data_IF_776732965082
#
_entry.id   IF_776732965082
#
_cell.length_a   1.000
_cell.length_b   1.000
_cell.length_c   1.000
_cell.angle_alpha   90.00
_cell.angle_beta   90.00
_cell.angle_gamma   90.00
#
_symmetry.space_group_name_H-M   'P 1'
#
loop_
_entity.id
_entity.type
_entity.pdbx_description
1 polymer ?
#
# COMPACT_ATOMS: atom_id res chain seq x y z
N UNK A 1 11.32 11.18 -0.32
CA UNK A 1 12.09 11.99 1.03
C UNK A 1 10.81 11.39 1.71
N UNK A 2 11.16 10.13 2.70
CA UNK A 2 9.59 10.10 3.85
C UNK A 2 10.22 11.19 4.92
N UNK A 3 8.89 12.28 5.35
CA UNK A 3 9.26 13.02 6.41
C UNK A 3 7.74 12.49 7.13
N UNK A 4 7.93 11.64 8.24
CA UNK A 4 6.77 11.59 9.48
C UNK A 4 6.81 11.75 10.41
N UNK A 5 8.28 12.79 10.88
CA UNK A 5 8.72 12.60 12.38
C UNK A 5 9.62 14.15 12.32
N UNK A 6 8.97 15.23 11.86
CA UNK A 6 9.67 16.92 11.48
C UNK A 6 8.38 17.77 11.94
N UNK A 7 8.35 18.60 12.98
CA UNK A 7 7.73 19.72 13.64
C UNK A 7 6.63 20.34 12.84
N UNK A 8 6.64 20.01 11.44
CA UNK A 8 5.78 20.77 10.37
C UNK A 8 5.36 20.36 9.19
N UNK A 9 4.31 19.00 10.19
CA UNK A 9 3.34 18.21 9.21
C UNK A 9 3.65 18.34 7.86
N UNK A 10 2.97 17.46 7.10
CA UNK A 10 2.69 16.81 6.01
C UNK A 10 3.93 17.87 4.95
N UNK A 11 3.21 18.91 5.17
CA UNK A 11 3.88 20.14 4.39
C UNK A 11 5.11 20.19 4.64
N UNK A 12 5.57 20.25 5.73
CA UNK A 12 6.93 20.21 5.94
C UNK A 12 7.95 19.46 4.67
N UNK A 13 8.09 18.29 4.51
CA UNK A 13 8.86 17.70 3.13
C UNK A 13 8.80 18.31 2.11
N UNK A 14 7.66 19.13 1.75
CA UNK A 14 7.15 19.99 0.55
C UNK A 14 7.89 21.33 0.55
N UNK A 15 7.86 21.70 1.43
CA UNK A 15 8.59 22.63 2.13
C UNK A 15 10.14 23.11 1.77
N UNK A 16 10.59 22.12 2.61
CA UNK A 16 12.07 21.94 2.95
C UNK A 16 12.40 21.26 1.40
N UNK A 17 12.29 20.62 0.63
CA UNK A 17 12.28 20.39 -1.03
C UNK A 17 11.94 20.90 -1.96
N UNK A 18 11.55 22.33 -1.80
CA UNK A 18 11.48 23.42 -2.67
C UNK A 18 12.47 23.53 -4.04
N UNK A 19 13.72 23.45 -3.45
CA UNK A 19 14.71 23.36 -4.49
C UNK A 19 15.06 22.51 -4.99
N UNK A 20 14.46 21.53 -4.97
CA UNK A 20 14.71 20.05 -5.59
C UNK A 20 12.97 19.55 -6.30
N UNK A 21 12.06 20.54 -5.92
CA UNK A 21 10.58 20.45 -7.00
C UNK A 21 10.87 21.40 -8.08
N UNK A 22 11.51 22.46 -7.59
CA UNK A 22 11.30 23.80 -8.56
C UNK A 22 12.54 23.79 -9.27
N UNK A 23 12.52 23.40 -10.58
CA UNK A 23 13.81 23.81 -11.28
C UNK A 23 13.47 24.74 -12.76
N UNK A 24 12.86 25.84 -12.51
CA UNK A 24 12.45 26.66 -13.00
C UNK A 24 12.03 26.56 -14.17
N UNK A 25 12.10 25.02 -14.67
CA UNK A 25 10.61 24.89 -16.05
C UNK A 25 9.18 25.17 -15.62
N UNK A 26 8.93 25.84 -14.17
CA UNK A 26 7.32 25.95 -14.25
C UNK A 26 7.12 24.51 -14.14
N UNK A 27 7.19 23.25 -15.01
CA UNK A 27 6.35 22.04 -15.05
C UNK A 27 5.72 21.43 -13.78
N UNK A 28 4.48 20.91 -13.56
CA UNK A 28 4.19 20.33 -12.19
C UNK A 28 4.55 18.94 -11.76
N UNK A 29 5.27 18.77 -10.81
CA UNK A 29 5.61 17.51 -9.71
C UNK A 29 4.26 16.53 -9.22
N UNK A 30 4.94 15.61 -9.51
CA UNK A 30 3.63 14.29 -8.81
C UNK A 30 4.14 14.35 -6.76
N UNK A 31 3.15 14.25 -6.05
CA UNK A 31 3.32 13.69 -4.79
C UNK A 31 2.19 13.32 -4.83
N UNK A 32 3.32 11.68 -4.04
CA UNK A 32 2.86 10.48 -3.62
C UNK A 32 2.55 10.15 -2.12
N UNK A 33 1.53 9.66 -1.34
CA UNK A 33 1.46 8.82 -0.29
C UNK A 33 2.34 7.42 -0.19
N UNK A 34 3.64 7.14 0.68
CA UNK A 34 3.83 6.35 0.09
C UNK A 34 3.63 4.92 0.63
N UNK A 35 2.54 4.95 1.34
CA UNK A 35 1.38 3.75 2.15
C UNK A 35 0.08 3.34 1.44
N UNK A 36 0.41 3.91 -0.24
CA UNK A 36 -1.26 3.31 -0.85
C UNK A 36 -0.63 2.66 -2.15
N UNK A 37 -0.85 1.62 -2.55
CA UNK A 37 -1.23 0.75 -3.73
C UNK A 37 -2.32 0.34 -4.61
N UNK A 38 -2.00 1.15 -5.74
CA UNK A 38 -2.81 1.48 -6.44
C UNK A 38 -2.65 1.20 -8.34
N UNK A 39 -3.82 1.17 -8.79
CA UNK A 39 -3.05 1.54 -10.58
C UNK A 39 -2.23 3.20 -10.32
N UNK A 40 -1.66 3.48 -11.40
CA UNK A 40 -1.19 5.07 -11.47
C UNK A 40 -0.89 5.29 -12.94
N UNK A 41 -2.03 6.01 -13.55
CA UNK A 41 -2.45 6.44 -14.68
C UNK A 41 -1.52 8.18 -14.84
N UNK A 42 -0.19 7.93 -14.91
CA UNK A 42 0.56 8.84 -14.72
C UNK A 42 0.53 10.09 -16.01
N UNK A 43 0.14 9.31 -17.19
CA UNK A 43 -0.11 10.23 -18.86
C UNK A 43 -1.66 10.61 -18.32
N UNK A 44 -2.37 9.99 -18.15
CA UNK A 44 -3.60 10.56 -18.03
C UNK A 44 -3.94 11.98 -16.85
N UNK A 45 -2.99 11.54 -15.88
CA UNK A 45 -3.43 13.05 -14.90
C UNK A 45 -2.39 13.97 -15.37
N UNK A 46 -1.33 13.93 -16.14
CA UNK A 46 -0.72 14.86 -16.79
C UNK A 46 -1.82 15.45 -17.71
N UNK A 47 -2.43 14.74 -18.72
CA UNK A 47 -2.69 15.39 -19.53
C UNK A 47 -4.47 16.28 -18.89
N UNK A 48 -5.35 15.08 -17.55
CA UNK A 48 -5.86 16.06 -17.53
C UNK A 48 -5.69 17.45 -16.24
N UNK A 49 -4.26 17.03 -16.04
CA UNK A 49 -4.12 18.76 -15.40
C UNK A 49 -3.93 20.00 -16.11
N UNK A 50 -3.39 19.54 -17.39
CA UNK A 50 -2.85 20.70 -18.17
C UNK A 50 -4.05 20.84 -19.37
N UNK A 51 -4.89 20.38 -18.98
CA UNK A 51 -6.66 20.89 -19.47
C UNK A 51 -7.12 21.58 -18.88
N UNK A 52 -6.97 21.80 -17.60
CA UNK A 52 -7.80 22.57 -16.45
C UNK A 52 -7.13 23.88 -16.35
N UNK A 53 -6.01 23.49 -16.18
CA UNK A 53 -5.00 24.75 -16.00
C UNK A 53 -5.27 25.53 -14.63
N UNK A 54 -5.61 24.86 -13.33
CA UNK A 54 -5.52 24.83 -12.24
C UNK A 54 -4.29 24.88 -11.33
N UNK A 55 -3.98 25.00 -10.20
CA UNK A 55 -3.04 25.07 -9.12
C UNK A 55 -2.56 23.32 -9.10
N UNK A 56 -3.10 22.86 -9.13
CA UNK A 56 -3.26 21.27 -8.32
C UNK A 56 -4.34 20.39 -8.84
N UNK A 57 -3.92 19.35 -9.08
CA UNK A 57 -4.98 17.90 -9.39
C UNK A 57 -4.51 16.82 -8.41
N UNK A 58 -5.99 16.90 -7.90
CA UNK A 58 -5.69 15.34 -6.74
C UNK A 58 -6.53 14.37 -7.21
N UNK A 59 -6.12 12.61 -7.25
CA UNK A 59 -6.95 11.94 -7.36
C UNK A 59 -8.03 11.49 -6.44
N UNK A 60 -8.90 10.82 -6.97
CA UNK A 60 -9.79 10.42 -5.86
C UNK A 60 -10.47 8.74 -6.30
N UNK A 61 -10.85 7.78 -5.01
CA UNK A 61 -11.80 6.87 -5.07
C UNK A 61 -12.85 6.99 -4.53
N UNK A 62 -13.17 5.72 -4.67
CA UNK A 62 -14.77 5.88 -3.89
C UNK A 62 -14.76 4.54 -3.06
N UNK A 63 -15.15 4.79 -2.13
CA UNK A 63 -15.24 4.05 -0.92
C UNK A 63 -16.16 3.89 0.05
N UNK A 64 -16.89 3.10 0.28
CA UNK A 64 -18.35 2.52 1.42
C UNK A 64 -17.70 3.45 2.61
N UNK A 65 -16.80 2.96 3.42
CA UNK A 65 -16.13 3.89 4.72
C UNK A 65 -15.86 5.23 4.69
N UNK A 66 -16.06 6.57 4.14
CA UNK A 66 -15.12 7.52 4.02
C UNK A 66 -14.67 8.28 5.25
N UNK A 67 -15.19 7.77 6.21
CA UNK A 67 -14.91 8.48 7.67
C UNK A 67 -13.34 8.66 8.03
N UNK A 68 -12.67 7.91 7.65
CA UNK A 68 -11.14 7.87 8.16
C UNK A 68 -10.59 8.75 7.19
N UNK A 69 -10.86 9.36 6.23
CA UNK A 69 -10.26 10.05 4.76
C UNK A 69 -10.80 11.34 4.49
N UNK A 70 -10.42 12.03 3.76
CA UNK A 70 -10.49 13.61 3.12
C UNK A 70 -11.42 12.72 2.53
N UNK A 71 -12.71 13.45 2.77
CA UNK A 71 -13.80 13.36 1.23
C UNK A 71 -14.07 14.60 0.01
N UNK A 72 -13.88 14.55 -0.99
CA UNK A 72 -14.15 15.75 -2.34
C UNK A 72 -15.55 15.81 -2.65
N UNK A 73 -15.81 16.90 -2.72
CA UNK A 73 -16.82 16.87 -3.15
C UNK A 73 -16.40 18.03 -4.46
N UNK A 74 -17.19 17.45 -5.99
CA UNK A 74 -16.32 17.75 -7.16
C UNK A 74 -17.72 17.81 -7.76
N UNK A 75 -17.54 18.59 -9.39
CA UNK A 75 -18.24 18.85 -9.99
C UNK A 75 -18.81 17.73 -11.17
N UNK A 76 -19.02 16.68 -11.41
CA UNK A 76 -18.75 15.79 -12.30
C UNK A 76 -17.91 15.44 -13.88
N UNK A 77 -18.70 16.71 -14.36
CA UNK A 77 -18.24 17.30 -15.57
C UNK A 77 -16.54 17.35 -15.98
N UNK A 78 -16.54 18.31 -14.76
CA UNK A 78 -15.39 19.30 -15.04
C UNK A 78 -14.14 18.82 -13.69
N UNK A 79 -14.21 17.95 -13.05
CA UNK A 79 -13.75 17.62 -11.71
C UNK A 79 -13.22 18.50 -11.14
N UNK A 80 -13.93 19.74 -11.16
CA UNK A 80 -13.73 20.95 -10.11
C UNK A 80 -13.93 20.76 -8.85
N UNK A 81 -12.99 20.39 -8.01
CA UNK A 81 -13.44 20.84 -6.54
C UNK A 81 -14.30 21.95 -5.86
N UNK A 82 -15.44 21.28 -5.73
CA UNK A 82 -15.90 22.22 -4.42
C UNK A 82 -15.50 22.58 -3.23
N UNK A 83 -15.26 21.25 -2.48
CA UNK A 83 -14.83 21.28 -0.95
C UNK A 83 -14.24 20.11 -0.95
N UNK A 84 -13.35 20.45 -0.21
CA UNK A 84 -12.32 19.55 0.30
C UNK A 84 -12.65 18.82 1.99
N UNK A 85 -13.15 18.09 2.74
CA UNK A 85 -13.63 17.63 3.85
C UNK A 85 -12.68 16.54 4.75
N UNK A 86 -11.25 16.95 5.50
CA UNK A 86 -11.24 15.94 6.33
C UNK A 86 -11.54 15.42 7.02
N UNK A 87 -11.68 13.96 7.30
CA UNK A 87 -12.22 13.23 8.18
C UNK A 87 -13.40 13.75 8.77
N UNK A 88 -14.55 13.50 7.64
CA UNK A 88 -16.10 14.16 8.29
C UNK A 88 -17.14 13.21 9.29
N UNK A 89 -17.18 13.87 10.16
CA UNK A 89 -18.23 13.40 11.66
C UNK A 89 -19.63 13.04 10.73
N UNK A 90 -19.77 13.71 9.82
CA UNK A 90 -21.21 13.56 9.36
C UNK A 90 -20.71 12.80 7.50
N UNK A 91 -21.93 12.49 6.56
CA UNK A 91 -21.61 11.61 5.36
C UNK A 91 -21.69 13.16 4.60
N UNK A 92 -20.94 13.24 3.78
CA UNK A 92 -20.44 14.51 2.73
C UNK A 92 -20.33 13.81 1.60
N UNK A 93 -19.94 12.38 1.40
CA UNK A 93 -19.84 11.96 0.10
C UNK A 93 -18.96 10.58 0.23
N UNK A 94 -19.08 9.80 -0.95
CA UNK A 94 -17.76 8.38 -0.86
C UNK A 94 -16.87 8.80 -1.78
N UNK A 95 -16.55 9.85 -2.17
CA UNK A 95 -15.14 10.29 -2.94
C UNK A 95 -14.07 10.29 -2.05
N UNK A 96 -13.17 9.86 -1.98
CA UNK A 96 -12.05 10.23 -0.96
C UNK A 96 -11.03 10.29 -1.66
N UNK A 97 -9.61 11.81 -0.84
CA UNK A 97 -8.76 11.58 -1.35
C UNK A 97 -7.97 10.11 -1.73
N UNK A 98 -7.26 10.10 -3.04
CA UNK A 98 -6.28 8.79 -3.40
C UNK A 98 -4.93 9.03 -2.81
N UNK A 99 -4.52 10.27 -2.35
CA UNK A 99 -3.08 10.19 -2.47
C UNK A 99 -2.22 10.71 -2.93
N UNK A 100 -2.58 11.09 -4.20
CA UNK A 100 -1.74 10.86 -5.09
C UNK A 100 -2.34 11.98 -6.03
N UNK A 101 -1.54 13.28 -6.32
CA UNK A 101 -1.14 14.47 -6.42
C UNK A 101 -0.54 15.14 -7.80
N UNK A 102 -0.77 15.75 -8.30
CA UNK A 102 0.01 16.67 -9.53
C UNK A 102 -0.51 18.02 -9.51
N UNK A 103 0.89 18.75 -8.94
CA UNK A 103 1.04 20.27 -8.07
C UNK A 103 1.81 21.31 -8.94
N UNK A 104 1.36 22.44 -9.42
CA UNK A 104 1.87 23.12 -10.01
C UNK A 104 3.61 23.97 -8.86
N UNK A 105 4.61 24.06 -9.36
CA UNK A 105 5.23 24.92 -8.29
C UNK A 105 4.86 25.71 -7.44
N UNK A 106 3.72 26.60 -7.93
CA UNK A 106 3.30 28.18 -7.73
C UNK A 106 2.44 27.28 -6.12
N UNK A 107 2.27 25.77 -5.81
CA UNK A 107 1.32 25.79 -4.68
C UNK A 107 2.35 25.77 -3.53
N UNK A 108 3.91 25.88 -3.65
CA UNK A 108 4.95 25.56 -2.73
C UNK A 108 4.88 26.97 -2.38
N UNK A 109 4.75 27.61 -2.44
CA UNK A 109 4.13 29.18 -2.27
C UNK A 109 2.93 29.53 -0.86
N UNK A 110 2.26 28.62 -1.02
CA UNK A 110 0.94 28.34 -0.03
C UNK A 110 1.47 27.98 1.36
N UNK A 111 2.78 27.31 1.41
CA UNK A 111 3.10 26.45 2.27
C UNK A 111 4.11 27.52 3.16
N UNK A 112 3.43 27.79 4.52
CA UNK A 112 4.19 28.14 5.40
C UNK A 112 5.32 27.70 5.94
N UNK A 113 6.42 27.54 6.44
CA UNK A 113 7.20 27.31 7.20
C UNK A 113 7.13 26.95 8.75
N UNK A 114 5.64 26.15 8.96
CA UNK A 114 5.08 25.85 9.96
C UNK A 114 4.22 24.59 10.46
N UNK A 115 4.21 23.90 11.09
CA UNK A 115 2.89 22.91 11.33
C UNK A 115 2.03 23.30 10.50
N UNK A 116 2.01 22.52 9.13
CA UNK A 116 1.09 22.60 7.98
C UNK A 116 0.79 21.42 7.49
N UNK A 117 -1.08 21.05 7.53
CA UNK A 117 -1.31 19.74 6.47
C UNK A 117 -2.09 20.38 4.93
N UNK A 118 -1.73 19.52 4.25
CA UNK A 118 -2.10 19.59 2.97
C UNK A 118 -3.28 19.66 2.85
N UNK A 119 -4.17 18.58 3.61
CA UNK A 119 -5.62 18.29 2.89
C UNK A 119 -6.19 19.26 4.12
N UNK A 120 -5.52 19.77 5.30
CA UNK A 120 -6.45 20.89 6.34
C UNK A 120 -6.40 22.51 5.67
N UNK A 121 -5.43 22.62 5.17
CA UNK A 121 -5.32 23.97 5.24
C UNK A 121 -4.82 24.47 3.92
N UNK A 122 -4.31 23.61 2.60
CA UNK A 122 -3.93 23.98 1.32
C UNK A 122 -4.78 23.42 0.57
N UNK A 123 -5.42 22.20 0.43
CA UNK A 123 -6.34 21.78 -0.54
C UNK A 123 -7.74 22.47 -0.56
N UNK A 124 -7.88 23.03 0.58
CA UNK A 124 -9.66 24.01 0.41
C UNK A 124 -8.76 25.29 0.58
N UNK A 125 -8.12 25.81 0.66
CA UNK A 125 -7.47 27.37 0.04
C UNK A 125 -7.90 27.28 -1.41
N UNK A 126 -7.00 26.05 -1.69
CA UNK A 126 -6.67 26.39 -3.19
C UNK A 126 -8.21 25.94 -4.12
N UNK A 127 -9.31 25.01 -3.63
CA UNK A 127 -10.52 24.43 -3.76
C UNK A 127 -11.68 26.31 -3.75
N UNK A 128 -11.03 26.77 -2.69
CA UNK A 128 -11.87 28.03 -2.26
C UNK A 128 -11.90 29.01 -3.74
N UNK A 129 -10.51 28.82 -4.14
CA UNK A 129 -9.73 29.83 -5.19
C UNK A 129 -9.95 29.28 -6.55
N UNK A 130 -10.79 28.75 -6.73
CA UNK A 130 -11.38 27.28 -7.65
C UNK A 130 -10.01 26.50 -8.71
N UNK A 131 -9.04 26.88 -7.78
CA UNK A 131 -7.91 26.16 -8.78
C UNK A 131 -7.82 24.71 -7.97
N UNK A 132 -8.53 23.89 -7.52
CA UNK A 132 -8.37 22.12 -7.30
C UNK A 132 -9.61 21.68 -7.83
N UNK A 133 -8.89 20.45 -8.71
CA UNK A 133 -9.56 19.61 -9.69
C UNK A 133 -9.15 18.65 -9.07
N UNK A 134 -10.39 17.25 -9.28
CA UNK A 134 -10.44 16.02 -9.03
C UNK A 134 -9.90 15.21 -9.85
N UNK A 135 -9.44 13.93 -10.42
CA UNK A 135 -9.79 13.21 -11.84
C UNK A 135 -9.89 11.37 -10.72
N UNK A 136 -11.00 10.65 -10.76
CA UNK A 136 -11.38 9.88 -10.83
C UNK A 136 -10.28 8.68 -10.78
N UNK A 137 -9.41 8.23 -9.95
CA UNK A 137 -8.39 6.60 -10.00
C UNK A 137 -9.61 5.75 -10.91
N UNK A 138 -8.83 5.30 -11.83
CA UNK A 138 -9.27 4.37 -12.55
C UNK A 138 -8.57 3.08 -11.77
N UNK A 139 -9.52 1.98 -11.97
CA UNK A 139 -8.59 0.65 -11.41
C UNK A 139 -8.43 0.27 -9.64
N UNK A 140 -8.16 -0.20 -9.29
CA UNK A 140 -8.06 -0.51 -7.85
C UNK A 140 -7.03 0.76 -7.43
N UNK A 141 -7.82 0.49 -5.67
CA UNK A 141 -6.88 1.43 -4.31
C UNK A 141 -6.34 0.87 -3.60
N UNK A 142 -5.67 0.65 -2.11
CA UNK A 142 -5.65 0.13 -1.37
C UNK A 142 -4.88 0.93 -0.20
N UNK A 143 -5.25 1.73 0.57
CA UNK A 143 -4.60 2.15 1.65
C UNK A 143 -4.07 1.43 2.72
N UNK A 144 -2.69 1.05 2.35
CA UNK A 144 -1.88 -0.38 3.36
C UNK A 144 -1.11 0.12 4.68
N UNK A 145 -1.75 1.15 5.08
CA UNK A 145 -0.94 1.46 6.35
C UNK A 145 -1.45 0.69 7.74
N UNK A 146 -2.18 -0.90 7.59
CA UNK A 146 -2.48 -2.10 8.53
C UNK A 146 -2.17 -3.03 7.35
N UNK A 147 -1.44 -4.22 8.53
CA UNK A 147 -1.50 -5.85 8.10
C UNK A 147 -2.32 -6.08 7.46
N UNK A 148 -3.59 -6.15 7.90
CA UNK A 148 -4.95 -6.68 7.26
C UNK A 148 -5.17 -6.05 5.92
N UNK A 149 -4.73 -4.70 5.86
CA UNK A 149 -4.97 -3.58 4.47
C UNK A 149 -4.07 -4.15 3.38
N UNK A 150 -2.38 -4.66 3.69
CA UNK A 150 -1.81 -4.89 3.00
C UNK A 150 -2.01 -6.17 2.42
N UNK A 151 -2.72 -7.25 2.97
CA UNK A 151 -2.84 -8.68 2.44
C UNK A 151 -4.17 -8.23 1.39
N UNK A 152 -4.85 -7.23 1.59
CA UNK A 152 -6.30 -6.78 0.92
C UNK A 152 -5.63 -6.38 -0.32
N UNK A 153 -4.53 -4.94 -0.27
CA UNK A 153 -4.02 -4.40 -1.02
C UNK A 153 -3.16 -5.48 -2.02
N UNK A 154 -2.48 -6.87 -1.75
CA UNK A 154 -2.24 -7.68 -2.02
C UNK A 154 -2.87 -8.79 -3.19
N UNK A 155 -3.93 -8.84 -2.45
CA UNK A 155 -5.40 -9.07 -3.54
C UNK A 155 -5.77 -8.51 -4.80
N UNK A 156 -6.13 -7.09 -4.24
CA UNK A 156 -6.21 -6.06 -5.40
C UNK A 156 -5.42 -6.20 -6.29
N UNK A 157 -3.97 -6.17 -5.76
CA UNK A 157 -2.86 -6.02 -7.29
C UNK A 157 -2.75 -6.90 -7.47
N UNK A 158 -2.72 -8.28 -7.45
CA UNK A 158 -2.76 -9.74 -7.93
C UNK A 158 -4.00 -9.95 -8.84
N UNK A 159 -4.85 -9.40 -8.39
CA UNK A 159 -6.65 -9.70 -9.14
C UNK A 159 -5.96 -8.40 -10.73
N UNK A 160 -5.91 -6.77 -10.43
CA UNK A 160 -5.14 -6.00 -11.33
C UNK A 160 -4.37 -7.06 -12.23
N UNK A 161 -3.26 -7.52 -12.22
CA UNK A 161 -2.11 -7.96 -12.78
C UNK A 161 -2.94 -9.03 -13.59
N UNK A 162 -4.16 -10.06 -13.00
CA UNK A 162 -4.94 -11.15 -13.92
C UNK A 162 -5.29 -10.69 -14.89
N UNK A 163 -5.75 -9.04 -14.71
CA UNK A 163 -6.73 -8.96 -15.69
C UNK A 163 -5.80 -7.77 -17.42
N UNK A 164 -4.90 -7.21 -16.46
CA UNK A 164 -3.70 -6.40 -17.32
C UNK A 164 -2.68 -7.08 -17.88
N UNK A 165 -1.64 -8.33 -16.84
CA UNK A 165 -0.49 -8.64 -17.34
C UNK A 165 -0.90 -10.17 -16.80
N UNK A 166 -1.76 -11.08 -17.21
CA UNK A 166 -1.86 -12.11 -16.64
C UNK A 166 -0.98 -13.19 -17.08
N UNK A 167 0.64 -13.06 -17.74
CA UNK A 167 1.72 -13.28 -17.88
C UNK A 167 2.94 -13.53 -16.96
N UNK A 168 2.23 -12.31 -15.92
CA UNK A 168 2.82 -12.38 -14.77
C UNK A 168 2.66 -12.98 -13.80
N UNK A 169 1.56 -13.64 -13.41
CA UNK A 169 1.35 -14.48 -12.87
C UNK A 169 1.59 -16.13 -12.30
N UNK A 170 1.50 -16.48 -11.70
CA UNK A 170 2.69 -18.11 -11.56
C UNK A 170 1.23 -19.17 -12.18
N UNK A 171 1.60 -19.99 -13.22
CA UNK A 171 0.61 -21.06 -13.30
C UNK A 171 1.43 -22.44 -12.94
N UNK A 172 0.63 -23.52 -12.68
CA UNK A 172 1.06 -24.94 -12.34
C UNK A 172 -0.27 -25.59 -11.32
N UNK A 173 -0.15 -27.49 -11.69
CA UNK A 173 -0.83 -27.57 -11.13
C UNK A 173 -0.63 -27.52 -9.21
N UNK A 174 0.11 -27.02 -9.01
CA UNK A 174 0.02 -26.41 -7.50
C UNK A 174 0.08 -25.49 -7.09
N UNK A 175 -0.53 -24.14 -8.23
CA UNK A 175 -0.78 -23.36 -7.99
C UNK A 175 -2.72 -23.14 -7.77
N UNK A 176 -3.20 -22.15 -7.07
CA UNK A 176 -4.48 -22.07 -6.72
C UNK A 176 -4.49 -20.47 -7.24
N UNK A 177 -5.63 -19.89 -8.02
CA UNK A 177 -5.83 -18.78 -7.81
C UNK A 177 -4.85 -17.85 -8.39
N UNK A 178 -4.65 -16.21 -8.01
CA UNK A 178 -3.95 -15.59 -8.21
C UNK A 178 -2.67 -15.62 -7.43
N UNK A 179 -1.54 -16.14 -7.96
CA UNK A 179 -0.24 -16.16 -7.40
C UNK A 179 1.07 -15.52 -7.83
N UNK A 180 1.89 -14.90 -7.65
CA UNK A 180 3.27 -14.17 -8.01
C UNK A 180 3.76 -14.95 -7.16
N UNK A 181 5.29 -15.42 -7.95
CA UNK A 181 6.18 -15.58 -7.39
C UNK A 181 7.42 -15.18 -7.96
N UNK A 182 8.73 -14.67 -7.36
CA UNK A 182 9.76 -14.28 -7.91
C UNK A 182 10.50 -15.40 -8.68
N UNK A 183 11.24 -15.28 -10.14
CA UNK A 183 11.71 -16.29 -10.76
C UNK A 183 13.01 -16.77 -10.05
N UNK A 184 13.84 -16.36 -8.58
CA UNK A 184 14.54 -16.57 -8.39
C UNK A 184 14.09 -17.67 -6.98
N UNK A 185 13.40 -17.85 -6.73
CA UNK A 185 12.23 -18.63 -5.68
C UNK A 185 12.30 -20.00 -5.82
N UNK A 186 12.53 -20.89 -4.95
CA UNK A 186 12.79 -22.29 -4.92
C UNK A 186 11.91 -23.06 -4.35
N UNK A 187 10.68 -23.60 -5.32
CA UNK A 187 9.40 -24.00 -5.24
C UNK A 187 9.21 -25.61 -4.70
N UNK A 188 9.23 -26.67 -3.55
CA UNK A 188 9.83 -27.63 -3.71
C UNK A 188 8.07 -28.85 -4.18
N UNK A 189 9.02 -30.13 -4.25
CA UNK A 189 7.43 -30.87 -5.25
C UNK A 189 5.87 -31.07 -4.04
N UNK A 190 5.02 -31.10 -4.16
CA UNK A 190 3.65 -31.74 -3.42
C UNK A 190 3.39 -30.38 -2.46
N UNK A 191 3.93 -28.96 -3.07
CA UNK A 191 3.33 -28.07 -2.70
C UNK A 191 1.85 -27.69 -3.08
N UNK A 192 1.04 -26.41 -2.25
CA UNK A 192 -0.04 -25.83 -2.86
C UNK A 192 0.21 -24.61 -2.35
N UNK A 193 0.19 -23.50 -3.48
CA UNK A 193 0.31 -22.27 -3.15
C UNK A 193 -1.11 -21.29 -3.78
N UNK A 194 -1.49 -20.60 -2.85
CA UNK A 194 -3.01 -19.81 -3.16
C UNK A 194 -3.88 -20.04 -2.78
N UNK A 195 -4.85 -19.31 -2.21
CA UNK A 195 -5.34 -18.11 -3.69
C UNK A 195 -4.72 -17.04 -2.75
N UNK A 196 -4.03 -15.89 -3.73
CA UNK A 196 -3.60 -14.65 -2.98
C UNK A 196 -2.30 -14.56 -2.49
N UNK A 197 -1.52 -14.93 -3.36
CA UNK A 197 0.32 -15.24 -2.68
C UNK A 197 1.40 -14.30 -3.06
N UNK A 198 2.27 -14.00 -2.47
CA UNK A 198 3.04 -13.51 -3.42
C UNK A 198 4.05 -13.85 -2.58
N UNK A 199 5.61 -14.47 -3.30
CA UNK A 199 6.71 -14.85 -3.13
C UNK A 199 8.06 -14.35 -3.76
N UNK A 200 8.75 -13.59 -2.66
CA UNK A 200 9.57 -12.72 -2.84
C UNK A 200 10.94 -13.79 -3.54
N UNK A 201 11.98 -12.39 -4.16
CA UNK A 201 13.04 -12.97 -4.41
C UNK A 201 13.92 -13.85 -3.87
N UNK A 202 15.10 -15.25 -4.28
CA UNK A 202 15.98 -15.95 -2.94
C UNK A 202 15.09 -16.63 -2.32
N UNK A 203 13.68 -16.70 -2.01
CA UNK A 203 12.48 -17.45 -1.15
C UNK A 203 13.11 -18.88 -1.41
N UNK A 204 13.47 -20.28 -0.56
CA UNK A 204 13.40 -21.62 -0.64
C UNK A 204 12.07 -22.02 -0.06
N UNK A 205 10.92 -22.37 -0.51
CA UNK A 205 9.88 -22.96 -0.19
C UNK A 205 9.83 -24.81 -0.24
N UNK A 206 10.50 -25.48 0.92
CA UNK A 206 10.43 -27.13 0.80
C UNK A 206 9.40 -27.56 0.68
N UNK A 207 8.94 -29.07 0.51
CA UNK A 207 8.19 -29.80 -0.31
C UNK A 207 7.31 -29.78 0.72
N UNK A 208 6.09 -30.11 0.12
CA UNK A 208 4.49 -30.33 0.78
C UNK A 208 4.04 -28.98 1.47
N UNK A 209 4.45 -27.82 1.63
CA UNK A 209 4.36 -26.41 2.18
C UNK A 209 2.74 -26.02 1.42
N UNK A 210 2.08 -25.73 2.21
CA UNK A 210 0.56 -24.99 2.10
C UNK A 210 0.82 -23.39 2.49
N UNK A 211 0.34 -22.62 1.36
CA UNK A 211 0.70 -20.92 1.52
C UNK A 211 -0.66 -20.46 1.04
N UNK A 212 -1.16 -19.45 1.78
CA UNK A 212 -2.99 -18.77 1.01
C UNK A 212 -3.04 -17.50 1.87
N UNK A 213 -3.23 -16.65 1.14
CA UNK A 213 -3.55 -15.29 1.34
C UNK A 213 -2.00 -14.85 2.24
N UNK A 214 -1.31 -14.42 1.79
CA UNK A 214 0.19 -14.16 2.41
C UNK A 214 0.85 -13.56 1.44
N UNK A 215 1.99 -13.04 2.21
CA UNK A 215 3.33 -12.24 1.75
C UNK A 215 4.47 -12.91 1.99
N UNK A 216 5.02 -13.61 1.45
CA UNK A 216 6.38 -14.10 1.57
C UNK A 216 7.68 -13.44 1.02
N UNK A 217 8.05 -12.92 1.92
CA UNK A 217 9.26 -11.43 1.65
C UNK A 217 10.30 -12.33 1.45
N UNK A 218 11.12 -11.45 1.00
CA UNK A 218 12.54 -11.89 0.04
C UNK A 218 13.30 -12.95 1.02
N UNK A 219 14.10 -13.93 0.56
CA UNK A 219 15.13 -14.59 1.40
C UNK A 219 14.77 -15.44 2.54
N UNK A 220 12.84 -15.45 2.72
CA UNK A 220 12.87 -16.50 3.61
C UNK A 220 12.88 -17.81 3.30
N UNK A 221 13.04 -19.04 3.95
CA UNK A 221 13.08 -20.23 4.13
C UNK A 221 11.45 -20.71 4.67
N UNK A 222 10.94 -21.59 3.99
CA UNK A 222 9.64 -22.16 4.16
C UNK A 222 10.21 -23.62 4.11
N UNK A 223 10.07 -24.38 5.96
CA UNK A 223 10.42 -25.85 5.86
C UNK A 223 9.16 -26.70 5.49
N UNK A 224 9.41 -27.81 5.27
CA UNK A 224 8.61 -28.99 4.86
C UNK A 224 7.67 -29.10 5.56
N UNK A 225 6.41 -29.25 5.06
CA UNK A 225 5.09 -29.43 5.27
C UNK A 225 4.47 -28.31 6.18
N UNK A 226 5.05 -27.00 6.31
CA UNK A 226 4.88 -25.85 7.02
C UNK A 226 3.34 -25.61 6.50
N UNK A 227 2.52 -24.88 7.11
CA UNK A 227 1.06 -24.49 6.48
C UNK A 227 1.12 -22.63 7.17
N UNK A 228 0.70 -22.27 6.20
CA UNK A 228 0.69 -20.86 6.41
C UNK A 228 -0.56 -19.80 5.41
N UNK A 229 -1.14 -19.52 6.28
CA UNK A 229 -2.57 -18.31 5.94
C UNK A 229 -2.65 -16.88 6.81
N UNK A 230 -3.21 -16.28 5.63
CA UNK A 230 -3.52 -14.91 6.16
C UNK A 230 -2.75 -14.49 7.01
N UNK A 231 -0.97 -13.82 6.32
CA UNK A 231 0.15 -14.02 7.19
C UNK A 231 1.02 -13.12 6.23
N UNK A 232 1.91 -12.22 6.82
CA UNK A 232 3.27 -11.51 6.59
C UNK A 232 4.23 -12.47 7.52
N UNK A 233 5.28 -12.91 6.12
CA UNK A 233 6.37 -13.39 7.05
C UNK A 233 7.22 -12.85 6.50
N UNK A 234 8.19 -11.39 6.45
CA UNK A 234 9.45 -10.61 6.70
C UNK A 234 10.62 -11.32 6.46
N UNK A 235 11.16 -10.58 5.85
CA UNK A 235 12.88 -10.80 5.26
C UNK A 235 13.51 -11.87 5.81
N UNK A 236 13.89 -12.52 5.33
CA UNK A 236 14.90 -13.37 5.54
C UNK A 236 14.46 -14.62 6.66
N UNK A 237 13.61 -14.35 7.26
CA UNK A 237 12.80 -15.52 8.19
C UNK A 237 12.93 -16.54 8.08
N UNK A 238 12.84 -18.08 8.81
CA UNK A 238 13.05 -18.98 8.67
C UNK A 238 11.24 -19.44 9.56
N UNK A 239 10.64 -20.54 8.65
CA UNK A 239 9.15 -21.24 9.37
C UNK A 239 9.88 -22.72 9.49
N UNK A 240 9.48 -23.53 10.66
CA UNK A 240 10.40 -25.06 11.15
C UNK A 240 9.08 -25.74 10.05
N UNK A 241 9.63 -26.73 10.07
CA UNK A 241 8.64 -28.21 9.68
C UNK A 241 7.57 -28.28 10.56
N UNK A 242 6.25 -28.34 9.66
CA UNK A 242 5.24 -28.57 10.41
C UNK A 242 4.64 -27.31 11.19
N UNK A 243 5.04 -26.59 10.64
CA UNK A 243 5.24 -25.22 11.53
C UNK A 243 4.06 -24.33 11.12
N UNK A 244 3.32 -24.25 11.33
CA UNK A 244 1.38 -23.54 11.07
C UNK A 244 1.06 -21.69 11.81
N UNK A 245 1.29 -21.49 10.62
CA UNK A 245 1.09 -19.90 11.07
C UNK A 245 0.12 -19.24 10.41
N UNK A 246 -0.74 -18.68 11.39
CA UNK A 246 -2.29 -18.37 11.05
C UNK A 246 -2.51 -16.85 11.30
N UNK A 247 -3.72 -16.51 11.38
CA UNK A 247 -4.58 -15.11 11.61
C UNK A 247 -3.86 -14.22 11.88
N UNK A 248 -3.46 -13.68 10.75
CA UNK A 248 -2.57 -12.31 10.93
C UNK A 248 -1.83 -12.07 11.47
N UNK A 249 -0.79 -13.77 11.55
CA UNK A 249 0.72 -13.65 12.16
C UNK A 249 1.61 -12.75 11.18
N UNK A 250 2.35 -12.01 12.01
CA UNK A 250 3.48 -10.91 11.24
C UNK A 250 4.98 -11.21 11.58
N UNK A 251 5.74 -11.79 10.74
CA UNK A 251 6.90 -11.62 11.57
C UNK A 251 8.19 -11.01 10.64
N UNK A 252 8.53 -10.19 11.58
CA UNK A 252 9.33 -9.29 10.85
C UNK A 252 10.76 -9.50 10.51
N UNK A 253 11.72 -8.92 10.54
CA UNK A 253 13.15 -9.87 9.46
C UNK A 253 13.92 -10.37 10.51
N UNK A 254 14.32 -11.68 9.90
CA UNK A 254 14.90 -12.59 10.37
C UNK A 254 14.34 -13.21 11.75
N UNK A 255 13.50 -13.48 11.82
CA UNK A 255 12.41 -14.06 12.49
C UNK A 255 12.62 -15.76 12.54
N UNK A 256 13.30 -16.40 13.31
CA UNK A 256 13.25 -18.18 13.48
C UNK A 256 11.90 -18.68 14.42
N UNK A 257 10.88 -19.38 13.29
CA UNK A 257 9.95 -19.99 14.16
C UNK A 257 10.54 -21.76 13.95
N UNK A 258 10.61 -21.96 15.12
CA UNK A 258 10.48 -23.76 15.52
C UNK A 258 10.00 -24.32 14.81
N UNK A 259 10.11 -25.73 14.75
CA UNK A 259 9.53 -26.81 13.86
C UNK A 259 8.49 -27.27 15.13
N UNK A 260 7.09 -27.20 13.88
CA UNK A 260 5.80 -27.45 14.83
C UNK A 260 5.34 -26.60 15.87
N UNK A 261 5.91 -25.51 15.53
CA UNK A 261 5.06 -24.65 16.23
C UNK A 261 4.05 -24.05 15.54
N UNK A 262 2.77 -23.38 16.20
CA UNK A 262 1.72 -23.02 15.66
C UNK A 262 1.32 -21.65 16.24
N UNK A 263 1.41 -20.55 15.16
CA UNK A 263 0.80 -18.94 15.53
C UNK A 263 -0.14 -18.62 14.75
N UNK A 264 -1.23 -17.86 16.20
CA UNK A 264 -2.28 -17.48 16.14
C UNK A 264 -2.72 -15.94 15.86
N UNK A 265 -2.14 -15.14 14.84
CA UNK A 265 -2.24 -13.67 15.11
C UNK A 265 -1.20 -12.87 16.24
N UNK A 266 0.39 -14.06 16.06
CA UNK A 266 1.74 -13.05 16.39
C UNK A 266 2.11 -11.93 15.83
N UNK A 267 2.63 -10.80 16.29
CA UNK A 267 3.46 -9.88 15.95
C UNK A 267 4.79 -10.08 16.84
N UNK A 268 5.60 -10.43 15.35
CA UNK A 268 6.92 -10.86 16.06
C UNK A 268 8.08 -9.94 15.69
N UNK A 269 8.65 -9.29 16.22
CA UNK A 269 9.50 -8.23 15.94
C UNK A 269 10.48 -9.07 15.33
N UNK A 270 11.69 -7.78 14.53
CA UNK A 270 12.71 -8.16 13.87
C UNK A 270 13.92 -9.31 14.74
N UNK A 271 14.80 -10.21 14.57
CA UNK A 271 15.71 -11.39 14.91
C UNK A 271 15.16 -11.80 16.20
N UNK A 272 14.04 -12.00 16.24
CA UNK A 272 13.70 -13.05 17.45
C UNK A 272 13.76 -14.50 17.00
N UNK A 273 12.72 -15.39 17.68
CA UNK A 273 12.66 -16.48 18.11
C UNK A 273 11.84 -17.59 18.44
N UNK A 274 10.83 -17.79 18.02
CA UNK A 274 9.81 -18.82 18.42
C UNK A 274 9.86 -19.64 18.44
N UNK A 275 9.95 -20.66 19.82
CA UNK A 275 10.00 -22.27 19.90
C UNK A 275 9.13 -22.71 21.22
N UNK A 276 7.74 -21.98 21.14
CA UNK A 276 6.62 -22.35 22.16
C UNK A 276 5.50 -21.57 21.38
N UNK A 277 4.05 -22.38 21.15
CA UNK A 277 2.47 -22.09 20.54
C UNK A 277 2.77 -20.65 20.77
N UNK A 278 1.92 -19.74 19.95
CA UNK A 278 1.38 -18.26 20.28
C UNK A 278 -0.02 -18.49 19.85
N UNK A 279 -0.77 -19.24 21.23
CA UNK A 279 -2.05 -19.70 21.34
C UNK A 279 -3.32 -18.53 20.91
N UNK A 280 -3.10 -16.91 21.23
CA UNK A 280 -3.32 -15.77 20.95
C UNK A 280 -2.75 -14.76 20.36
N UNK A 281 -3.47 -13.63 19.66
CA UNK A 281 -2.70 -13.01 19.07
C UNK A 281 -1.89 -11.93 20.36
N UNK A 282 -0.75 -11.75 20.15
CA UNK A 282 0.15 -11.47 21.17
C UNK A 282 1.51 -10.42 20.49
N UNK A 283 2.54 -9.51 21.20
CA UNK A 283 3.49 -9.22 20.06
C UNK A 283 4.90 -9.57 21.17
N UNK A 284 5.34 -10.33 20.54
CA UNK A 284 6.46 -11.05 20.59
C UNK A 284 7.77 -9.91 20.47
N UNK A 285 8.74 -9.31 21.15
CA UNK A 285 9.14 -8.07 21.49
C UNK A 285 10.74 -8.80 21.42
#
# INVERSE_FOLDING_TARGET
MLARDGANGDCGPLALARDKLVDGSGEPFFVLNSDVVSEYPFAELIAFHKSHGGEATIMVTKVDEPSKYGVVVMEEETGRVKRFVEKPKIFVGNKINAGIYLLNPCVLDRIELKPTSIEKEIFPKIASDQGLYAMVLPGFWMDIGQPRDYITGLRLYLDSLRKNSPSKLSKGTHVLGNVLVHESAIIGYGCLIGPDVAIGPGCVIEPGVRLSRCSIMKGVKIKKHACISNSIIGWHSTVGQWARIDNMTILGEDVHVGDEVYTNGGVVLPHKEIKSNILKPEIVM
#
